data_IF_300832002532
#
_entry.id   IF_300832002532
#
_cell.length_a   1.000
_cell.length_b   1.000
_cell.length_c   1.000
_cell.angle_alpha   90.00
_cell.angle_beta   90.00
_cell.angle_gamma   90.00
#
_symmetry.space_group_name_H-M   'P 1'
#
loop_
_entity.id
_entity.type
_entity.pdbx_description
1 polymer ?
#
# COMPACT_ATOMS: atom_id res chain seq x y z
N UNK A 1 -24.83 -4.75 -3.41
CA UNK A 1 -23.19 -5.10 -3.78
C UNK A 1 -22.42 -4.88 -2.33
N UNK A 2 -21.80 -5.73 -1.61
CA UNK A 2 -20.75 -5.31 -0.76
C UNK A 2 -20.49 -4.32 -0.57
N UNK A 3 -19.81 -3.47 0.53
CA UNK A 3 -19.46 -2.12 0.50
C UNK A 3 -18.25 -2.01 1.41
N UNK A 4 -17.26 -1.57 0.71
CA UNK A 4 -15.78 -1.51 1.44
C UNK A 4 -15.84 0.13 2.26
N UNK A 5 -15.71 0.01 3.56
CA UNK A 5 -15.32 1.09 3.94
C UNK A 5 -13.69 1.60 3.91
N UNK A 6 -13.29 0.32 4.10
CA UNK A 6 -11.47 0.24 4.31
C UNK A 6 -10.83 -0.45 3.29
N UNK A 7 -10.07 -0.17 2.55
CA UNK A 7 -9.15 -0.59 1.59
C UNK A 7 -7.57 -0.51 1.96
N UNK A 8 -7.11 -1.75 1.74
CA UNK A 8 -5.87 -1.40 2.14
C UNK A 8 -4.94 -2.28 1.10
N UNK A 9 -4.12 -1.52 0.43
CA UNK A 9 -3.69 -1.92 -0.40
C UNK A 9 -1.56 -1.89 -0.48
N UNK A 10 -1.34 -2.71 -1.64
CA UNK A 10 0.55 -2.63 -1.57
C UNK A 10 0.41 -1.30 -2.48
N UNK A 11 1.62 -0.38 -2.74
CA UNK A 11 2.04 0.00 -3.30
C UNK A 11 2.76 -0.13 -4.45
N UNK A 12 3.62 -0.41 -4.58
CA UNK A 12 4.37 -1.07 -6.18
C UNK A 12 3.65 -2.20 -6.31
N UNK A 13 3.51 -1.78 -7.86
CA UNK A 13 3.01 -3.06 -8.72
C UNK A 13 1.36 -3.03 -8.76
N UNK A 14 0.73 -2.54 -7.66
CA UNK A 14 -0.62 -2.21 -7.49
C UNK A 14 -1.23 -0.76 -7.50
N UNK A 15 -0.44 0.14 -6.99
CA UNK A 15 -1.03 1.57 -7.15
C UNK A 15 0.04 2.66 -7.99
N UNK A 16 1.06 2.00 -8.05
CA UNK A 16 2.03 2.33 -8.56
C UNK A 16 2.84 1.35 -9.57
N UNK A 17 3.54 1.47 -10.91
CA UNK A 17 4.60 1.26 -12.03
C UNK A 17 5.72 1.98 -11.83
N UNK A 18 7.10 0.99 -11.83
CA UNK A 18 7.92 2.23 -12.46
C UNK A 18 7.79 2.47 -13.99
N UNK A 19 8.48 4.19 -14.43
CA UNK A 19 7.94 4.22 -16.13
C UNK A 19 9.19 3.12 -16.57
N UNK A 20 9.99 3.02 -15.91
CA UNK A 20 11.77 2.46 -16.74
C UNK A 20 11.33 1.42 -16.76
N UNK A 21 10.26 0.62 -15.94
CA UNK A 21 10.13 -1.04 -15.81
C UNK A 21 11.26 -1.54 -15.05
N UNK A 22 11.59 -1.33 -14.35
CA UNK A 22 12.87 -2.17 -13.04
C UNK A 22 12.12 -1.86 -12.11
N UNK A 23 12.65 -2.92 -10.90
CA UNK A 23 12.44 -3.18 -9.80
C UNK A 23 12.30 -2.15 -9.15
N UNK A 24 13.44 -1.95 -9.02
CA UNK A 24 13.79 -0.21 -8.33
C UNK A 24 13.83 0.84 -8.87
N UNK A 25 13.08 1.50 -8.28
CA UNK A 25 12.96 3.14 -9.16
C UNK A 25 14.33 3.95 -9.47
N UNK A 26 14.52 4.38 -10.40
CA UNK A 26 15.98 5.43 -10.68
C UNK A 26 15.97 6.86 -10.09
N UNK A 27 14.38 7.10 -9.23
CA UNK A 27 14.68 8.49 -8.62
C UNK A 27 12.92 8.61 -8.22
N UNK A 28 12.91 9.83 -7.61
CA UNK A 28 11.10 10.15 -7.47
C UNK A 28 10.59 9.90 -8.63
N UNK A 29 11.08 10.87 -9.51
CA UNK A 29 10.35 10.55 -10.87
C UNK A 29 9.69 9.66 -11.91
N UNK A 30 10.36 8.57 -11.51
CA UNK A 30 11.06 6.88 -12.30
C UNK A 30 9.01 6.46 -11.44
N UNK A 31 7.69 7.14 -11.84
CA UNK A 31 6.80 5.97 -11.43
C UNK A 31 5.52 6.82 -12.26
N UNK A 32 5.02 5.97 -12.48
CA UNK A 32 3.75 6.52 -13.03
C UNK A 32 2.18 5.43 -11.98
N UNK A 33 1.29 6.80 -12.04
CA UNK A 33 0.24 6.36 -11.34
C UNK A 33 -1.00 5.39 -11.86
N UNK A 34 -1.13 4.25 -11.71
CA UNK A 34 -2.58 3.26 -12.27
C UNK A 34 -3.58 3.90 -12.20
N UNK A 35 -4.56 4.70 -12.78
CA UNK A 35 -5.20 5.56 -12.75
C UNK A 35 -6.61 4.47 -12.93
N UNK A 36 -5.97 3.64 -13.66
CA UNK A 36 -7.35 2.44 -13.66
C UNK A 36 -7.68 1.59 -12.78
N UNK A 37 -5.94 1.62 -11.61
CA UNK A 37 -6.51 1.05 -10.51
C UNK A 37 -7.58 2.09 -9.49
N UNK A 38 -6.90 3.29 -9.08
CA UNK A 38 -7.78 4.22 -8.63
C UNK A 38 -9.30 4.55 -9.06
N UNK A 39 -9.65 4.39 -10.29
CA UNK A 39 -10.90 4.45 -10.77
C UNK A 39 -12.15 3.41 -10.15
N UNK A 40 -11.64 2.33 -10.19
CA UNK A 40 -11.93 0.93 -9.17
C UNK A 40 -12.27 1.30 -8.00
N UNK A 41 -10.97 2.01 -7.14
CA UNK A 41 -11.52 2.32 -5.56
C UNK A 41 -12.49 3.56 -6.10
N UNK A 42 -12.47 4.29 -6.44
CA UNK A 42 -13.56 5.85 -6.86
C UNK A 42 -14.65 5.19 -7.02
N UNK A 43 -14.80 4.16 -7.81
CA UNK A 43 -16.45 3.48 -7.87
C UNK A 43 -16.87 2.39 -6.36
N UNK A 44 -15.91 2.46 -5.64
CA UNK A 44 -15.77 1.18 -4.14
C UNK A 44 -16.19 2.69 -3.61
N UNK A 45 -15.96 3.69 -3.52
CA UNK A 45 -16.24 4.93 -2.80
C UNK A 45 -15.88 5.00 -0.92
N UNK A 46 -14.76 4.30 -0.90
CA UNK A 46 -14.30 4.03 0.72
C UNK A 46 -13.93 4.86 1.11
N UNK A 47 -14.33 4.98 3.14
CA UNK A 47 -13.57 6.10 3.42
C UNK A 47 -12.61 6.41 3.59
N UNK A 48 -11.41 5.32 3.89
CA UNK A 48 -10.00 5.16 3.80
C UNK A 48 -9.44 3.97 2.67
N UNK A 49 -8.52 4.81 2.09
CA UNK A 49 -7.21 4.19 1.09
C UNK A 49 -6.24 3.98 2.44
N UNK A 50 -5.71 2.82 2.65
CA UNK A 50 -4.94 2.77 4.09
C UNK A 50 -3.19 1.76 3.17
N UNK A 51 -2.52 1.94 2.33
CA UNK A 51 -1.37 1.77 1.98
C UNK A 51 -0.21 1.18 2.59
N UNK A 52 -0.11 -0.17 2.71
CA UNK A 52 0.63 -0.79 3.59
C UNK A 52 1.91 -1.69 2.85
N UNK A 53 3.48 -1.10 2.76
CA UNK A 53 4.34 -1.46 1.56
C UNK A 53 5.57 -2.00 2.12
N UNK A 54 5.71 -3.06 1.79
CA UNK A 54 7.66 -3.43 2.08
C UNK A 54 8.23 -2.90 0.99
N UNK A 55 9.21 -1.95 1.80
CA UNK A 55 10.33 -0.82 1.60
C UNK A 55 11.91 -2.07 1.27
N UNK A 56 11.89 -2.89 1.40
CA UNK A 56 13.42 -3.44 1.77
C UNK A 56 14.27 -3.31 1.00
N UNK A 57 14.02 -2.50 -0.16
CA UNK A 57 15.40 -1.61 -1.12
C UNK A 57 16.27 -0.38 -0.27
N UNK A 58 15.31 0.09 0.39
CA UNK A 58 15.61 1.30 1.37
C UNK A 58 16.91 0.56 2.26
N UNK A 59 16.64 -0.51 3.24
CA UNK A 59 17.79 -1.52 3.91
C UNK A 59 19.15 -1.33 2.75
N UNK A 60 18.54 -2.62 1.55
CA UNK A 60 19.28 -2.55 0.67
C UNK A 60 20.07 -1.57 0.32
N UNK A 61 20.07 -0.04 0.72
CA UNK A 61 20.84 1.27 -0.60
C UNK A 61 20.36 1.03 -1.39
N UNK A 62 18.67 0.54 -2.51
CA UNK A 62 18.39 0.77 -3.65
C UNK A 62 17.88 1.77 -3.73
N UNK A 63 17.05 1.95 -3.02
CA UNK A 63 16.01 3.38 -2.64
C UNK A 63 16.44 4.37 -1.50
N UNK A 64 16.23 5.34 -1.53
CA UNK A 64 16.90 6.55 -0.72
C UNK A 64 15.61 6.59 0.02
N UNK A 65 16.17 6.40 1.42
CA UNK A 65 14.68 6.90 2.16
C UNK A 65 14.13 7.77 1.99
N UNK A 66 14.64 9.28 2.28
CA UNK A 66 14.08 10.57 1.89
C UNK A 66 13.26 10.85 0.68
N UNK A 67 13.73 10.58 -0.04
CA UNK A 67 13.20 10.20 -1.74
C UNK A 67 11.90 9.43 -1.25
N UNK A 68 11.93 8.49 -1.28
CA UNK A 68 10.55 7.60 -0.81
C UNK A 68 9.37 7.98 -0.30
N UNK A 69 9.71 8.85 1.46
CA UNK A 69 8.99 9.70 1.79
C UNK A 69 8.68 10.13 1.24
N UNK A 70 9.19 11.21 0.38
CA UNK A 70 8.76 12.66 -0.58
C UNK A 70 7.51 12.19 -1.23
N UNK A 71 8.00 10.60 -2.06
CA UNK A 71 7.83 9.97 -3.49
C UNK A 71 6.26 9.62 -2.21
N UNK A 72 6.04 9.27 -1.35
CA UNK A 72 4.76 8.55 -0.73
C UNK A 72 3.89 9.59 -0.19
N UNK A 73 4.19 10.78 0.18
CA UNK A 73 3.74 11.96 0.41
C UNK A 73 2.72 12.74 -0.96
N UNK A 74 3.55 12.62 -2.04
CA UNK A 74 3.01 12.94 -3.41
C UNK A 74 1.96 11.82 -3.48
N UNK A 75 1.84 10.84 -3.60
CA UNK A 75 0.88 9.52 -4.00
C UNK A 75 0.18 9.57 -2.78
N UNK A 76 -0.07 9.90 -1.60
CA UNK A 76 -0.78 10.13 -0.69
C UNK A 76 -1.65 11.28 -0.82
N UNK A 77 -1.14 12.14 -1.36
CA UNK A 77 -1.95 13.24 -1.45
C UNK A 77 -2.65 13.25 -2.82
N UNK A 78 -1.94 12.85 -3.77
CA UNK A 78 -2.80 12.56 -5.45
C UNK A 78 -3.93 11.44 -5.04
N UNK A 79 -4.13 10.62 -4.51
CA UNK A 79 -5.13 9.86 -4.39
C UNK A 79 -6.33 10.66 -3.47
N UNK A 80 -5.94 11.09 -2.50
CA UNK A 80 -6.75 11.80 -1.63
C UNK A 80 -7.36 12.82 -2.84
N UNK A 81 -6.95 13.25 -3.73
CA UNK A 81 -7.81 14.54 -4.49
C UNK A 81 -8.35 13.69 -5.54
N UNK A 82 -7.85 13.01 -6.22
CA UNK A 82 -8.38 11.95 -7.08
C UNK A 82 -9.99 11.20 -6.84
N UNK A 83 -9.46 10.53 -5.89
CA UNK A 83 -10.29 9.32 -5.17
C UNK A 83 -11.63 9.76 -4.00
N UNK A 84 -11.14 11.36 -3.60
CA UNK A 84 -12.18 11.70 -2.40
C UNK A 84 -12.35 10.87 -1.53
N UNK A 85 -11.39 10.14 -0.69
CA UNK A 85 -11.46 9.86 0.40
C UNK A 85 -10.08 9.70 1.57
N UNK A 86 -9.51 9.66 2.27
CA UNK A 86 -8.29 9.67 3.08
C UNK A 86 -7.43 8.34 2.94
N UNK A 87 -6.24 9.09 2.81
CA UNK A 87 -5.53 7.95 2.02
C UNK A 87 -4.38 8.08 3.34
N UNK A 88 -3.79 6.71 3.79
CA UNK A 88 -2.50 6.91 4.44
C UNK A 88 -1.47 6.06 4.16
N UNK A 89 -0.45 6.08 4.04
CA UNK A 89 0.76 5.19 4.08
C UNK A 89 1.66 4.34 5.28
N UNK A 90 2.03 3.56 5.38
CA UNK A 90 3.00 3.16 6.27
C UNK A 90 3.76 2.01 5.17
N UNK A 91 4.98 1.96 5.90
CA UNK A 91 6.00 1.14 5.02
C UNK A 91 6.84 0.74 5.99
N UNK A 92 7.59 -0.59 5.26
CA UNK A 92 8.72 -1.71 6.27
C UNK A 92 9.71 -1.03 5.58
N UNK A 93 11.14 -0.81 6.68
CA UNK A 93 12.42 -0.86 5.64
C UNK A 93 13.17 -1.62 5.70
N UNK A 94 12.61 -2.70 6.48
CA UNK A 94 13.77 -4.03 6.59
C UNK A 94 13.35 -5.16 5.64
N UNK A 95 14.58 -6.00 5.42
CA UNK A 95 14.24 -7.23 4.60
C UNK A 95 14.03 -8.57 5.45
N UNK A 96 14.13 -7.77 7.07
CA UNK A 96 13.83 -9.29 8.06
C UNK A 96 12.61 -9.65 8.27
N UNK A 97 12.31 -10.30 7.95
CA UNK A 97 11.52 -11.49 7.72
C UNK A 97 10.18 -11.86 8.80
N UNK A 98 10.99 -11.76 10.35
CA UNK A 98 10.39 -11.66 11.18
C UNK A 98 10.28 -10.30 12.20
N UNK A 99 10.36 -9.07 11.25
CA UNK A 99 9.96 -7.56 11.81
C UNK A 99 8.71 -7.77 11.90
N UNK A 100 7.64 -7.25 13.09
CA UNK A 100 6.80 -7.68 12.88
C UNK A 100 5.72 -6.64 12.04
N UNK A 101 6.57 -5.12 11.21
CA UNK A 101 6.10 -4.64 10.70
C UNK A 101 6.12 -4.85 9.23
N UNK A 102 6.85 -6.17 8.49
CA UNK A 102 7.17 -6.42 7.61
C UNK A 102 5.62 -7.58 7.22
N UNK A 103 5.18 -7.18 5.79
CA UNK A 103 4.17 -7.98 5.58
C UNK A 103 4.79 -9.59 4.79
N UNK A 104 4.15 -10.83 5.40
CA UNK A 104 2.96 -10.38 5.71
C UNK A 104 2.41 -10.65 7.31
N UNK A 105 3.57 -10.38 8.22
CA UNK A 105 3.09 -9.62 9.21
C UNK A 105 2.22 -8.59 9.40
N UNK A 106 1.62 -7.97 10.52
CA UNK A 106 0.23 -7.52 10.62
C UNK A 106 0.54 -6.26 10.96
N UNK A 107 1.32 -5.84 11.73
CA UNK A 107 2.30 -4.37 12.37
C UNK A 107 1.40 -3.05 11.83
N UNK A 108 1.98 -3.66 10.26
CA UNK A 108 1.26 -1.96 9.73
C UNK A 108 0.41 -1.99 9.69
N UNK A 109 -0.85 -2.59 9.12
CA UNK A 109 -2.53 -2.77 9.34
C UNK A 109 -2.62 -2.52 10.70
N UNK A 110 -1.87 -2.96 11.71
CA UNK A 110 -2.73 -2.75 13.06
C UNK A 110 -2.04 -0.88 13.71
N UNK A 111 -0.88 -0.85 13.18
CA UNK A 111 -0.55 0.56 13.40
C UNK A 111 -1.76 1.51 12.92
N UNK A 112 -2.13 1.14 11.46
CA UNK A 112 -2.67 2.64 10.66
C UNK A 112 -3.89 2.28 11.13
N UNK A 113 -4.67 1.02 11.38
CA UNK A 113 -5.76 1.01 12.08
C UNK A 113 -5.87 2.15 13.26
N UNK A 114 -5.34 1.86 14.36
CA UNK A 114 -5.28 2.31 16.06
C UNK A 114 -5.21 4.27 15.67
N UNK A 115 -4.16 4.32 14.95
CA UNK A 115 -4.04 6.05 14.61
C UNK A 115 -4.51 6.49 14.05
N UNK A 116 -5.85 5.92 12.76
CA UNK A 116 -6.40 7.19 11.75
C UNK A 116 -7.86 6.23 11.96
N UNK A 117 -8.30 4.91 12.07
CA UNK A 117 -9.34 4.27 11.81
C UNK A 117 -10.08 4.10 13.24
N UNK A 118 -9.44 3.73 13.94
CA UNK A 118 -10.11 2.88 15.37
C UNK A 118 -10.08 1.71 15.90
N UNK A 119 -10.35 1.16 16.95
CA UNK A 119 -9.78 0.12 17.44
C UNK A 119 -10.38 -1.44 17.40
N UNK A 120 -11.72 -1.39 17.02
CA UNK A 120 -12.47 -2.71 16.36
C UNK A 120 -12.19 -3.39 15.24
N UNK A 121 -11.19 -4.25 15.58
CA UNK A 121 -10.58 -4.81 14.45
C UNK A 121 -11.38 -6.07 14.06
N UNK A 122 -11.94 -6.40 14.46
CA UNK A 122 -13.03 -7.54 13.89
C UNK A 122 -13.87 -7.49 12.95
N UNK A 123 -14.96 -5.96 13.97
CA UNK A 123 -15.21 -5.33 13.22
C UNK A 123 -14.86 -4.66 11.53
N UNK A 124 -14.16 -4.18 11.93
CA UNK A 124 -13.11 -3.57 10.64
C UNK A 124 -12.50 -4.82 9.39
N UNK A 125 -12.33 -5.95 9.93
CA UNK A 125 -12.30 -7.44 9.31
C UNK A 125 -13.14 -7.23 8.00
N UNK A 126 -14.03 -6.75 8.48
CA UNK A 126 -15.54 -7.00 7.50
C UNK A 126 -16.49 -6.15 6.56
N UNK A 127 -15.65 -4.85 7.02
CA UNK A 127 -15.95 -3.65 6.13
C UNK A 127 -14.46 -3.93 5.31
N UNK A 128 -13.39 -4.36 5.21
CA UNK A 128 -12.29 -3.97 4.55
C UNK A 128 -12.29 -5.14 3.57
N UNK A 129 -11.54 -4.23 2.04
CA UNK A 129 -10.31 -5.25 0.93
C UNK A 129 -9.38 -5.28 1.19
N UNK A 130 -8.43 -6.11 0.75
CA UNK A 130 -7.31 -5.85 0.12
C UNK A 130 -6.75 -6.26 -1.11
N UNK A 131 -6.09 -5.39 -1.54
CA UNK A 131 -5.61 -5.51 -3.03
C UNK A 131 -4.17 -5.91 -2.88
N UNK A 132 -3.49 -6.43 -3.61
CA UNK A 132 -1.70 -6.52 -3.85
C UNK A 132 -1.92 -6.93 -5.40
N UNK A 133 -0.74 -6.74 -6.00
CA UNK A 133 -0.02 -7.69 -6.58
C UNK A 133 0.67 -9.30 -6.19
N UNK A 134 0.75 -9.41 -4.98
CA UNK A 134 1.75 -10.58 -4.34
C UNK A 134 0.73 -11.10 -3.27
N UNK A 135 -0.63 -11.81 -3.80
CA UNK A 135 -2.00 -12.22 -3.16
C UNK A 135 -1.60 -13.23 -2.94
N UNK A 136 -0.82 -14.36 -3.48
CA UNK A 136 -0.38 -16.20 -3.20
C UNK A 136 -1.02 -16.23 -4.45
N UNK A 137 -1.83 -15.66 -5.39
CA UNK A 137 -2.38 -16.18 -6.60
C UNK A 137 -1.30 -16.84 -7.42
N UNK A 138 -1.93 -17.88 -7.78
CA UNK A 138 -1.01 -18.30 -8.92
C UNK A 138 -0.69 -17.34 -9.76
N UNK A 139 0.87 -17.93 -10.21
CA UNK A 139 1.82 -16.61 -11.26
C UNK A 139 2.31 -16.02 -10.43
N UNK A 140 2.37 -15.49 -9.31
CA UNK A 140 2.88 -14.43 -8.32
C UNK A 140 4.01 -14.95 -7.25
N UNK A 141 4.74 -14.40 -7.64
CA UNK A 141 5.74 -14.80 -6.77
C UNK A 141 6.43 -14.67 -5.30
N UNK A 142 5.43 -13.87 -4.76
CA UNK A 142 5.23 -13.55 -3.06
C UNK A 142 3.84 -13.95 -3.12
N UNK A 143 3.42 -14.07 -1.75
CA UNK A 143 2.02 -13.89 -1.19
C UNK A 143 2.11 -13.16 0.20
N UNK A 144 2.78 -11.97 0.25
CA UNK A 144 2.99 -11.27 1.08
C UNK A 144 2.13 -10.34 1.38
N UNK A 145 0.94 -10.64 0.45
CA UNK A 145 -0.40 -9.45 0.33
C UNK A 145 -1.43 -10.23 1.30
N UNK A 146 -1.24 -11.55 1.20
CA UNK A 146 -2.07 -12.45 1.97
C UNK A 146 -2.59 -12.42 2.87
N UNK A 147 -3.81 -12.13 3.66
CA UNK A 147 -4.39 -12.53 4.85
C UNK A 147 -4.49 -13.51 5.34
#
# INVERSE_FOLDING_TARGET
MKKYDIIFSDLDGTLINTISGETFPKGIWDMQIRFEVLDKIKEIKPKYLLIVSNQGGIESGFVDAINFRAKSEYITRAIREYCDCKCYCVYCTTNDKTDPYRKPNVGMLQSLLEKYVGDDFEYIKQISLMIGNASGKEGQFSDSDKK
#
